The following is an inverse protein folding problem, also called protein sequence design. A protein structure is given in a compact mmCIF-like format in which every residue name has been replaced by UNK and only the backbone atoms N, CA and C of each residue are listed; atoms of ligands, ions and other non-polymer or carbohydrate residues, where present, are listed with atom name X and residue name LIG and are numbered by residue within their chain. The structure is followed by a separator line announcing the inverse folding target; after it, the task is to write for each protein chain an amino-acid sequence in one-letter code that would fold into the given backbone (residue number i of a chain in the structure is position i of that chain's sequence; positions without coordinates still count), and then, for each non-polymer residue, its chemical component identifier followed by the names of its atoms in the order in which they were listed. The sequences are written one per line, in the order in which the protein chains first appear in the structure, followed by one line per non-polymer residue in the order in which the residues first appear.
data_IF_528534061056
#
_entry.id   IF_528534061056
#
_cell.length_a   1.000
_cell.length_b   1.000
_cell.length_c   1.000
_cell.angle_alpha   90.00
_cell.angle_beta   90.00
_cell.angle_gamma   90.00
#
_symmetry.space_group_name_H-M   'P 1'
#
loop_
_entity.id
_entity.type
_entity.pdbx_description
1 polymer ?
#
# COMPACT_ATOMS: atom_id res chain seq x y z
N UNK A 1 -2.62 47.14 -20.60
CA UNK A 1 -3.98 46.45 -20.10
C UNK A 1 -3.33 44.88 -20.11
N UNK A 2 -3.20 44.17 -21.68
CA UNK A 2 -2.72 42.96 -21.35
C UNK A 2 -1.36 42.03 -20.52
N UNK A 3 -1.08 42.87 -20.20
CA UNK A 3 -0.07 42.34 -18.93
C UNK A 3 -0.65 42.10 -17.59
N UNK A 4 -1.27 42.36 -17.08
CA UNK A 4 -2.31 42.06 -15.71
C UNK A 4 -2.98 40.61 -15.83
N UNK A 5 -3.82 40.62 -17.48
CA UNK A 5 -4.03 39.71 -17.78
C UNK A 5 -3.76 37.99 -17.97
N UNK A 6 -2.19 38.43 -18.40
CA UNK A 6 -1.25 37.21 -18.74
C UNK A 6 -1.07 36.44 -17.48
N UNK A 7 -0.84 37.55 -16.50
CA UNK A 7 -0.07 36.93 -15.37
C UNK A 7 -0.95 36.55 -14.32
N UNK A 8 -2.48 36.80 -14.39
CA UNK A 8 -3.08 36.06 -13.40
C UNK A 8 -3.70 35.18 -14.09
N UNK A 9 -3.54 34.43 -15.40
CA UNK A 9 -4.13 33.77 -15.91
C UNK A 9 -2.65 32.30 -16.16
N UNK A 10 -1.68 32.74 -15.95
CA UNK A 10 -0.61 32.36 -15.40
C UNK A 10 -0.39 31.78 -14.31
N UNK A 11 -0.84 32.60 -12.99
CA UNK A 11 -0.86 32.47 -11.60
C UNK A 11 -2.12 31.42 -11.10
N UNK A 12 -3.42 31.81 -11.89
CA UNK A 12 -4.05 30.68 -12.12
C UNK A 12 -4.11 29.03 -12.84
N UNK A 13 -3.17 29.47 -13.75
CA UNK A 13 -2.53 27.71 -14.32
C UNK A 13 -1.46 27.14 -13.30
N UNK A 14 -0.65 28.06 -13.03
CA UNK A 14 0.50 27.64 -11.53
C UNK A 14 -0.51 26.80 -10.44
N UNK A 15 -1.71 27.37 -10.14
CA UNK A 15 -2.54 27.31 -8.64
C UNK A 15 -3.17 25.94 -9.08
N UNK A 16 -3.77 25.49 -10.76
CA UNK A 16 -4.09 24.54 -10.74
C UNK A 16 -3.33 23.10 -11.20
N UNK A 17 -2.16 23.31 -11.64
CA UNK A 17 -0.64 22.22 -11.19
C UNK A 17 -0.80 21.94 -9.48
N UNK A 18 -0.41 23.04 -9.26
CA UNK A 18 -0.28 22.80 -7.74
C UNK A 18 -0.91 21.69 -7.16
N UNK A 19 -2.26 22.43 -7.01
CA UNK A 19 -3.71 21.60 -6.69
C UNK A 19 -3.78 20.39 -6.76
N UNK A 20 -3.59 20.14 -8.16
CA UNK A 20 -3.92 18.80 -9.27
C UNK A 20 -2.82 17.98 -8.33
N UNK A 21 -1.10 18.36 -8.39
CA UNK A 21 -0.42 17.41 -8.02
C UNK A 21 -0.33 17.33 -6.68
N UNK A 22 -1.09 18.41 -5.61
CA UNK A 22 -0.77 18.01 -4.25
C UNK A 22 -2.39 16.86 -3.91
N UNK A 23 -3.55 16.82 -4.96
CA UNK A 23 -4.52 15.97 -4.56
C UNK A 23 -3.91 14.61 -4.96
N UNK A 24 -3.06 14.34 -5.75
CA UNK A 24 -2.53 13.43 -6.59
C UNK A 24 -1.66 12.56 -5.76
N UNK A 25 -0.79 13.11 -4.33
CA UNK A 25 -0.17 12.82 -3.75
C UNK A 25 -1.42 12.75 -2.38
N UNK A 26 -1.95 13.42 -2.04
CA UNK A 26 -3.33 12.51 -1.04
C UNK A 26 -3.77 11.99 -1.48
N UNK A 27 -3.91 11.52 -2.63
CA UNK A 27 -5.16 9.92 -3.20
C UNK A 27 -4.17 8.83 -2.49
N UNK A 28 -5.25 8.38 -1.60
CA UNK A 28 -5.05 6.86 -1.21
C UNK A 28 -5.59 5.95 -2.14
N UNK A 29 -4.72 4.69 -2.42
CA UNK A 29 -5.42 3.97 -3.20
C UNK A 29 -6.31 3.36 -2.30
N UNK A 30 -7.71 2.62 -3.36
CA UNK A 30 -8.88 2.03 -2.87
C UNK A 30 -8.82 0.78 -3.45
N UNK A 31 -9.41 -0.15 -2.90
CA UNK A 31 -9.67 -0.97 -3.61
C UNK A 31 -10.66 -1.18 -4.78
N UNK A 32 -10.49 -2.21 -6.15
CA UNK A 32 -11.33 -1.77 -6.77
C UNK A 32 -12.96 -1.98 -6.78
N UNK A 33 -13.96 -1.64 -7.98
CA UNK A 33 -15.39 -2.50 -7.65
C UNK A 33 -15.18 -3.80 -7.56
N UNK A 34 -16.39 -4.91 -6.75
CA UNK A 34 -15.64 -5.82 -7.13
C UNK A 34 -14.61 -6.31 -6.17
N UNK A 35 -13.62 -6.18 -5.69
CA UNK A 35 -12.63 -6.59 -4.90
C UNK A 35 -13.41 -7.82 -4.16
N UNK A 36 -12.15 -8.95 -3.89
CA UNK A 36 -12.54 -9.72 -2.79
C UNK A 36 -12.28 -9.08 -1.36
N UNK A 37 -12.86 -10.03 -0.72
CA UNK A 37 -12.58 -9.51 1.34
C UNK A 37 -11.18 -9.30 1.52
N UNK A 38 -10.33 -10.08 1.05
CA UNK A 38 -8.80 -10.13 1.14
C UNK A 38 -8.08 -8.95 0.34
N UNK A 39 -8.34 -8.66 -0.34
CA UNK A 39 -8.05 -6.92 -1.31
C UNK A 39 -8.78 -5.87 -0.90
N UNK A 40 -9.99 -6.10 -0.35
CA UNK A 40 -10.74 -5.10 0.80
C UNK A 40 -9.59 -4.59 1.84
N UNK A 41 -9.66 -6.05 2.72
CA UNK A 41 -8.89 -5.77 3.96
C UNK A 41 -7.04 -5.26 3.62
N UNK A 42 -6.53 -5.34 2.53
CA UNK A 42 -5.11 -5.17 2.05
C UNK A 42 -4.65 -3.73 1.61
N UNK A 43 -6.12 -3.17 1.09
CA UNK A 43 -6.62 -1.60 0.54
C UNK A 43 -6.63 -0.92 1.88
N UNK A 44 -7.27 -1.67 3.07
CA UNK A 44 -7.25 -0.70 4.12
C UNK A 44 -6.20 -0.88 5.37
N UNK A 45 -5.57 -1.88 5.14
CA UNK A 45 -4.38 -2.16 6.46
C UNK A 45 -3.25 -2.24 5.91
N UNK A 46 -2.11 -2.61 4.40
CA UNK A 46 -1.20 -3.46 4.55
C UNK A 46 -0.89 -2.03 3.12
N UNK A 47 -1.75 -1.64 2.18
CA UNK A 47 -1.13 -0.92 0.68
C UNK A 47 -0.74 0.85 0.90
N UNK A 48 -0.74 1.12 2.32
CA UNK A 48 -0.26 2.26 2.78
C UNK A 48 1.79 2.17 2.45
N UNK A 49 2.12 1.11 3.03
CA UNK A 49 4.14 0.58 3.00
C UNK A 49 3.66 -0.35 1.79
N UNK A 50 2.89 -1.27 1.72
CA UNK A 50 3.34 -2.07 0.74
C UNK A 50 2.95 -1.84 -1.05
N UNK A 51 2.05 -1.03 -1.08
CA UNK A 51 1.55 -0.35 -2.58
C UNK A 51 0.67 -1.47 -2.91
N UNK A 52 -0.04 -0.56 -3.66
CA UNK A 52 -1.42 -1.49 -4.87
C UNK A 52 -0.68 -2.51 -5.49
N UNK A 53 0.55 -2.48 -5.84
CA UNK A 53 1.28 -3.39 -6.95
C UNK A 53 1.94 -4.38 -5.75
N UNK A 54 1.78 -4.39 -4.73
CA UNK A 54 3.09 -4.80 -3.88
C UNK A 54 4.41 -4.36 -3.89
N UNK A 55 4.76 -3.77 -4.45
CA UNK A 55 5.84 -3.02 -4.49
C UNK A 55 6.97 -2.97 -3.21
N UNK A 56 6.12 -1.90 -2.74
CA UNK A 56 6.73 -1.18 -1.50
C UNK A 56 5.99 0.44 -1.94
N UNK A 57 5.53 1.01 -0.75
CA UNK A 57 4.97 2.30 -0.98
C UNK A 57 6.04 3.34 -0.87
N UNK A 58 6.23 4.53 -1.22
CA UNK A 58 6.79 5.73 -0.63
C UNK A 58 6.74 6.11 0.69
N UNK A 59 5.21 6.08 0.78
CA UNK A 59 4.65 6.35 2.23
C UNK A 59 5.22 5.76 3.38
N UNK A 60 5.90 4.25 3.18
CA UNK A 60 6.82 3.30 3.73
C UNK A 60 7.82 4.64 4.53
N UNK A 61 8.59 4.89 3.54
CA UNK A 61 9.80 5.95 3.45
C UNK A 61 9.63 6.96 4.93
N UNK A 62 8.09 7.55 4.96
CA UNK A 62 7.91 8.30 6.01
C UNK A 62 8.19 8.50 7.46
N UNK A 63 8.11 6.48 7.63
CA UNK A 63 8.57 5.86 9.30
C UNK A 63 9.94 5.02 8.97
N UNK A 64 10.34 5.32 8.31
CA UNK A 64 12.14 4.70 7.48
C UNK A 64 11.79 3.06 7.40
N UNK A 65 10.81 2.92 6.59
CA UNK A 65 10.71 1.66 6.60
C UNK A 65 10.69 1.15 5.46
N UNK A 66 11.37 0.17 5.08
CA UNK A 66 11.17 -0.54 3.53
C UNK A 66 10.43 -2.15 3.41
N UNK A 67 9.30 -1.86 3.52
CA UNK A 67 9.04 -3.45 3.35
C UNK A 67 9.10 -4.10 2.15
N UNK A 68 9.16 -5.33 2.00
CA UNK A 68 9.40 -6.63 1.52
C UNK A 68 8.75 -6.55 -0.16
N UNK A 69 9.40 -6.94 -1.52
CA UNK A 69 8.78 -6.60 -2.30
C UNK A 69 7.97 -7.90 -2.58
N UNK A 70 6.48 -7.86 -2.37
CA UNK A 70 5.37 -8.75 -2.12
C UNK A 70 5.30 -9.29 -3.83
N UNK A 71 5.21 -8.63 -4.64
CA UNK A 71 5.80 -8.94 -6.42
C UNK A 71 6.81 -9.77 -6.71
N UNK A 72 7.32 -10.21 -5.74
CA UNK A 72 8.89 -10.51 -6.14
C UNK A 72 8.22 -12.38 -6.25
N UNK A 73 7.74 -13.21 -6.95
CA UNK A 73 7.55 -14.58 -6.78
C UNK A 73 8.56 -15.32 -6.14
N UNK A 74 9.72 -15.04 -6.59
CA UNK A 74 10.75 -16.09 -6.52
C UNK A 74 11.43 -15.26 -4.74
N UNK A 75 10.85 -14.74 -4.08
CA UNK A 75 10.79 -14.36 -2.68
C UNK A 75 9.96 -14.89 -1.73
N UNK A 76 8.63 -14.71 -2.63
CA UNK A 76 7.51 -14.63 -2.20
C UNK A 76 6.96 -16.59 -1.99
N UNK A 77 7.40 -17.44 -2.92
CA UNK A 77 7.32 -18.73 -3.27
C UNK A 77 8.25 -19.23 -1.88
N UNK A 78 9.74 -18.89 -1.53
CA UNK A 78 9.86 -19.47 -0.64
C UNK A 78 9.05 -19.37 0.89
N UNK A 79 8.69 -18.41 1.42
CA UNK A 79 7.70 -18.16 2.22
C UNK A 79 7.03 -19.13 2.55
N UNK A 80 6.53 -19.71 3.56
CA UNK A 80 5.21 -20.57 3.67
C UNK A 80 4.11 -20.02 3.95
N UNK A 81 2.87 -20.24 3.99
CA UNK A 81 1.49 -19.17 3.99
C UNK A 81 1.50 -18.69 5.94
N UNK A 82 2.27 -20.31 6.80
CA UNK A 82 2.75 -20.10 7.69
C UNK A 82 3.23 -18.81 8.49
N UNK A 83 4.12 -18.75 7.77
CA UNK A 83 5.03 -17.46 7.54
C UNK A 83 4.74 -16.19 7.52
N UNK A 84 3.34 -16.42 6.56
CA UNK A 84 2.41 -14.87 6.23
C UNK A 84 1.78 -14.69 7.03
N UNK A 85 0.84 -15.72 7.55
CA UNK A 85 0.20 -15.55 8.92
C UNK A 85 1.07 -14.92 9.96
N UNK A 86 1.86 -15.59 10.58
CA UNK A 86 2.89 -15.37 11.72
C UNK A 86 2.76 -13.67 11.65
N UNK A 87 3.31 -13.30 10.34
CA UNK A 87 4.10 -12.07 10.02
C UNK A 87 3.03 -10.82 10.51
N UNK A 88 1.94 -11.33 9.76
CA UNK A 88 0.38 -10.70 9.54
C UNK A 88 -0.15 -10.34 11.27
N UNK A 89 -0.12 -11.70 11.81
CA UNK A 89 -0.91 -11.64 13.38
C UNK A 89 0.24 -10.96 14.30
N UNK A 90 1.27 -11.26 14.17
CA UNK A 90 2.01 -10.93 15.18
C UNK A 90 3.47 -9.85 14.81
N UNK A 91 3.14 -8.92 13.51
CA UNK A 91 3.93 -8.58 13.21
C UNK A 91 5.13 -8.78 12.84
N UNK A 92 6.20 -7.92 12.47
CA UNK A 92 7.56 -8.40 12.43
C UNK A 92 8.79 -8.13 13.42
N UNK A 93 8.10 -7.58 14.31
CA UNK A 93 9.45 -7.67 15.23
C UNK A 93 9.78 -8.94 15.98
N UNK A 94 8.66 -9.87 16.12
CA UNK A 94 8.54 -11.33 16.80
C UNK A 94 9.88 -12.15 16.27
N UNK A 95 10.02 -11.74 14.84
CA UNK A 95 10.90 -12.81 13.72
C UNK A 95 12.01 -11.79 12.99
N UNK A 96 12.76 -10.58 13.74
CA UNK A 96 13.25 -9.78 13.78
C UNK A 96 13.48 -9.21 12.22
N UNK A 97 11.90 -8.60 11.99
CA UNK A 97 11.83 -8.05 11.07
C UNK A 97 10.76 -6.58 11.25
N UNK A 98 11.59 -5.77 12.57
CA UNK A 98 10.50 -4.73 13.03
C UNK A 98 10.46 -3.33 11.85
N UNK A 99 8.57 -3.05 12.39
CA UNK A 99 8.56 -1.87 11.49
C UNK A 99 6.92 -2.64 10.82
N UNK A 100 6.87 -4.09 10.62
CA UNK A 100 5.50 -4.09 10.40
C UNK A 100 4.53 -4.40 11.47
N UNK A 101 3.36 -3.50 11.76
CA UNK A 101 2.68 -3.83 13.01
C UNK A 101 2.20 -5.36 13.00
N UNK A 102 1.35 -5.52 14.04
CA UNK A 102 1.01 -6.58 14.34
C UNK A 102 -0.66 -6.54 14.07
N UNK A 103 -1.49 -7.42 13.41
CA UNK A 103 -3.17 -7.05 12.96
C UNK A 103 -3.93 -8.08 13.83
N UNK A 104 -3.33 -8.99 14.75
CA UNK A 104 -3.96 -10.23 14.89
C UNK A 104 -5.38 -9.76 16.21
N UNK A 105 -5.27 -8.57 16.90
CA UNK A 105 -6.15 -7.97 17.67
C UNK A 105 -7.26 -7.25 16.75
N UNK A 106 -7.22 -6.74 15.94
CA UNK A 106 -8.13 -6.56 14.68
C UNK A 106 -8.86 -7.20 13.84
N UNK A 107 -7.62 -8.22 12.84
CA UNK A 107 -8.57 -9.17 11.96
C UNK A 107 -8.51 -10.46 13.12
N UNK A 108 -9.34 -11.34 12.40
CA UNK A 108 -9.79 -13.25 12.44
C UNK A 108 -9.09 -13.68 11.87
N UNK A 109 -8.38 -15.24 12.31
CA UNK A 109 -7.82 -15.86 12.29
C UNK A 109 -8.05 -16.01 10.49
N UNK A 110 -9.18 -16.24 9.49
CA UNK A 110 -10.34 -16.36 8.50
C UNK A 110 -9.51 -15.26 7.68
N UNK A 111 -9.32 -13.62 8.30
CA UNK A 111 -9.69 -12.80 7.50
C UNK A 111 -7.84 -12.54 7.14
N UNK A 112 -6.82 -12.50 7.96
CA UNK A 112 -5.93 -13.46 8.10
C UNK A 112 -5.64 -14.43 6.39
N UNK A 113 -6.21 -15.18 6.67
CA UNK A 113 -5.71 -16.47 5.84
C UNK A 113 -6.14 -15.70 4.07
N UNK A 114 -7.19 -14.88 4.43
CA UNK A 114 -8.31 -14.30 2.78
C UNK A 114 -6.77 -13.14 2.55
N UNK A 115 -6.20 -12.47 3.50
CA UNK A 115 -5.40 -11.34 2.98
C UNK A 115 -3.76 -12.54 2.37
N UNK A 116 -3.55 -13.51 3.11
CA UNK A 116 -2.40 -14.25 2.62
C UNK A 116 -2.83 -15.02 1.14
N UNK A 117 -3.89 -15.11 1.01
CA UNK A 117 -4.47 -15.77 -0.39
C UNK A 117 -3.88 -14.12 -1.40
N UNK A 118 -4.18 -13.12 -1.15
CA UNK A 118 -4.50 -12.00 -1.63
C UNK A 118 -3.24 -11.84 -1.86
N UNK A 119 -2.00 -11.62 -1.09
CA UNK A 119 -0.49 -11.50 -0.68
C UNK A 119 -0.12 -12.12 -1.85
N UNK A 120 -0.64 -13.73 -2.33
CA UNK A 120 0.12 -14.56 -3.02
C UNK A 120 -0.40 -14.41 -4.94
N UNK A 121 -1.41 -13.61 -4.44
CA UNK A 121 -1.97 -12.99 -5.85
C UNK A 121 -1.17 -12.01 -6.26
N UNK A 122 -1.04 -11.26 -5.69
CA UNK A 122 0.28 -9.80 -6.05
C UNK A 122 1.13 -10.25 -6.85
N UNK A 123 2.28 -11.58 -7.03
CA UNK A 123 2.78 -12.18 -7.50
C UNK A 123 2.58 -12.81 -8.85
N UNK A 124 1.54 -13.06 -8.76
CA UNK A 124 0.79 -13.46 -10.70
C UNK A 124 -0.35 -12.63 -10.91
N UNK A 125 -0.22 -11.44 -10.66
CA UNK A 125 -0.77 -10.59 -11.62
C UNK A 125 -0.16 -10.10 -12.26
N UNK A 126 -0.15 -10.38 -13.38
CA UNK A 126 0.67 -9.64 -14.91
C UNK A 126 -0.31 -9.19 -15.91
#
# INVERSE_FOLDING_TARGET
MRRPLLALVLAIAAIGVFTAGLAALLDTPRPPRGASRGERLYYGLCVTCHGPDGRGSWRASLFLIRPGNLADAARLDQRSDQYLVDIIKNGGAPIGRPGMPAFGAALSDEEIRELVAYVRGLSRAR
#
